data_IF_472031410692
#
_entry.id   IF_472031410692
#
_cell.length_a   1.000
_cell.length_b   1.000
_cell.length_c   1.000
_cell.angle_alpha   90.00
_cell.angle_beta   90.00
_cell.angle_gamma   90.00
#
_symmetry.space_group_name_H-M   'P 1'
#
loop_
_entity.id
_entity.type
_entity.pdbx_description
1 polymer ?
#
# COMPACT_ATOMS: atom_id res chain seq x y z
N UNK A 1 9.44 0.86 5.15
CA UNK A 1 7.78 0.39 4.85
C UNK A 1 6.89 0.69 5.88
N UNK A 2 5.64 1.04 5.52
CA UNK A 2 4.83 1.56 6.69
C UNK A 2 3.90 -0.07 6.84
N UNK A 3 3.53 -0.44 8.11
CA UNK A 3 2.77 -1.47 8.63
C UNK A 3 1.61 -0.39 8.89
N UNK A 4 0.62 0.15 8.27
CA UNK A 4 -0.43 0.55 8.57
C UNK A 4 -1.73 -0.08 8.63
N UNK A 5 -1.90 -1.99 8.25
CA UNK A 5 -2.89 -2.67 9.13
C UNK A 5 -2.32 -2.52 10.75
N UNK A 6 -1.53 -2.92 11.14
CA UNK A 6 -0.47 -2.83 12.49
C UNK A 6 -0.54 -1.32 13.22
N UNK A 7 -0.57 -0.30 12.45
CA UNK A 7 -0.84 0.65 13.21
C UNK A 7 -2.49 0.94 13.92
N UNK A 8 -3.38 0.51 12.72
CA UNK A 8 -4.41 1.00 12.78
C UNK A 8 -4.84 0.04 14.01
N UNK A 9 -4.54 -1.33 13.94
CA UNK A 9 -5.16 -2.32 15.29
C UNK A 9 -4.82 -2.08 16.39
N UNK A 10 -3.62 -1.38 16.53
CA UNK A 10 -3.06 -1.09 17.65
C UNK A 10 -3.87 0.30 17.97
N UNK A 11 -4.25 0.88 17.34
CA UNK A 11 -4.98 1.80 18.06
C UNK A 11 -5.99 1.60 18.37
N UNK A 12 -6.64 0.50 18.60
CA UNK A 12 -7.93 -0.39 18.74
C UNK A 12 -9.04 0.10 17.55
N UNK A 13 -8.60 0.22 16.25
CA UNK A 13 -9.74 0.58 14.78
C UNK A 13 -10.33 -0.41 14.59
N UNK A 14 -10.41 -1.47 15.32
CA UNK A 14 -11.29 -2.58 14.49
C UNK A 14 -10.93 -3.04 13.12
N UNK A 15 -9.52 -3.04 13.04
CA UNK A 15 -9.20 -3.52 11.45
C UNK A 15 -9.58 -4.63 10.60
N UNK A 16 -10.09 -4.67 9.59
CA UNK A 16 -10.36 -6.03 8.68
C UNK A 16 -9.75 -5.58 7.14
N UNK A 17 -8.73 -5.74 6.69
CA UNK A 17 -8.13 -5.58 5.12
C UNK A 17 -8.77 -6.45 4.10
N UNK A 18 -10.30 -7.00 4.21
CA UNK A 18 -10.74 -7.02 3.61
C UNK A 18 -12.45 -6.21 3.30
N UNK A 19 -11.90 -5.12 4.19
CA UNK A 19 -13.55 -3.91 4.25
C UNK A 19 -12.74 -2.81 4.02
N UNK A 20 -13.67 -1.85 3.74
CA UNK A 20 -13.46 -0.63 2.95
C UNK A 20 -13.14 0.08 4.51
N UNK A 21 -11.70 0.40 4.94
CA UNK A 21 -10.94 0.74 5.79
C UNK A 21 -10.42 2.11 4.98
N UNK A 22 -10.85 3.20 5.52
CA UNK A 22 -10.33 4.31 4.77
C UNK A 22 -9.21 4.53 5.66
N UNK A 23 -7.56 4.86 4.89
CA UNK A 23 -6.68 5.40 5.56
C UNK A 23 -6.35 6.71 5.17
N UNK A 24 -6.37 7.59 6.27
CA UNK A 24 -6.58 9.04 5.99
C UNK A 24 -4.71 9.88 6.17
N UNK A 25 -4.60 10.28 5.68
CA UNK A 25 -3.26 11.50 5.63
C UNK A 25 -2.61 11.48 6.78
N UNK A 26 -3.34 11.63 7.62
CA UNK A 26 -3.38 11.86 9.19
C UNK A 26 -2.17 10.36 9.50
N UNK A 27 -3.10 9.21 9.51
CA UNK A 27 -3.20 7.89 9.68
C UNK A 27 -1.57 7.25 9.23
N UNK A 28 -1.58 7.72 7.81
CA UNK A 28 -0.46 7.47 7.28
C UNK A 28 0.91 8.06 8.08
N UNK A 29 0.38 9.48 8.16
CA UNK A 29 1.61 10.27 9.07
C UNK A 29 2.17 9.52 10.48
N UNK A 30 1.37 9.10 11.02
CA UNK A 30 1.13 8.76 11.70
C UNK A 30 1.80 7.31 11.94
N UNK A 31 1.31 6.50 11.37
CA UNK A 31 2.23 5.25 11.26
C UNK A 31 3.38 5.36 10.54
N UNK A 32 3.94 6.14 9.50
CA UNK A 32 5.52 6.86 9.98
C UNK A 32 6.42 7.10 11.19
N UNK A 33 5.61 8.15 12.02
CA UNK A 33 6.21 8.65 13.33
C UNK A 33 6.27 7.35 13.94
N UNK A 34 5.30 6.42 13.90
CA UNK A 34 5.18 4.63 14.63
C UNK A 34 6.76 4.45 14.47
N UNK A 35 6.83 4.20 13.50
CA UNK A 35 8.20 3.49 13.25
C UNK A 35 9.27 4.26 12.81
N UNK A 36 9.32 5.27 13.45
CA UNK A 36 10.50 6.33 13.60
C UNK A 36 10.98 6.74 11.79
N UNK A 37 10.14 6.89 11.11
CA UNK A 37 10.58 6.56 9.48
C UNK A 37 10.55 8.40 9.35
N UNK A 38 11.96 8.81 8.79
CA UNK A 38 11.64 10.11 8.07
C UNK A 38 11.92 9.66 6.03
N UNK A 39 10.21 9.80 5.60
CA UNK A 39 10.37 9.76 4.39
C UNK A 39 11.19 10.83 3.42
N UNK A 40 12.26 9.97 3.07
CA UNK A 40 12.78 11.18 1.88
C UNK A 40 12.72 10.82 0.20
N UNK A 41 13.26 11.63 0.14
CA UNK A 41 13.37 12.32 -1.50
C UNK A 41 13.69 10.95 -2.51
N UNK A 42 12.77 10.32 -2.96
CA UNK A 42 13.30 9.35 -4.13
C UNK A 42 13.17 8.10 -3.36
N UNK A 43 12.83 8.16 -2.23
CA UNK A 43 12.17 6.77 -0.99
C UNK A 43 11.33 5.63 -1.85
N UNK A 44 11.09 4.53 -2.16
CA UNK A 44 9.93 3.91 -2.61
C UNK A 44 9.22 3.61 -1.08
N UNK A 45 7.84 3.62 -1.72
CA UNK A 45 7.52 4.00 -0.08
C UNK A 45 6.42 2.34 -0.53
N UNK A 46 6.92 1.52 0.68
CA UNK A 46 6.04 0.25 0.63
C UNK A 46 5.05 0.69 2.17
N UNK A 47 3.68 0.35 1.56
CA UNK A 47 2.51 0.69 2.50
C UNK A 47 2.04 -0.61 2.54
N UNK A 48 1.99 -1.37 3.87
CA UNK A 48 1.19 -2.59 3.84
C UNK A 48 0.05 -2.55 4.72
N UNK A 49 -0.90 -3.04 3.94
CA UNK A 49 -2.35 -3.35 4.72
C UNK A 49 -2.29 -4.44 5.23
N UNK A 50 -1.65 -5.59 4.96
CA UNK A 50 -2.44 -7.01 5.23
C UNK A 50 -3.34 -7.62 4.01
N UNK A 51 -3.43 -7.20 3.11
CA UNK A 51 -4.42 -7.38 2.29
C UNK A 51 -4.08 -8.79 1.72
N UNK A 52 -2.71 -9.59 1.51
CA UNK A 52 -2.55 -10.50 0.74
C UNK A 52 -2.63 -11.31 1.79
N UNK A 53 -1.98 -11.50 3.01
CA UNK A 53 -2.13 -12.50 4.31
C UNK A 53 -3.72 -12.64 4.22
N UNK A 54 -4.45 -11.69 4.74
CA UNK A 54 -6.03 -11.48 4.91
C UNK A 54 -6.80 -12.72 3.52
N UNK A 55 -6.39 -12.50 2.40
CA UNK A 55 -7.24 -12.77 1.04
C UNK A 55 -6.49 -14.57 1.27
N UNK A 56 -5.34 -14.97 1.14
CA UNK A 56 -4.53 -16.39 1.54
C UNK A 56 -5.65 -17.05 2.63
N UNK A 57 -5.89 -16.56 3.85
CA UNK A 57 -6.45 -17.51 4.89
C UNK A 57 -8.18 -18.05 4.30
N UNK A 58 -8.65 -16.89 3.22
CA UNK A 58 -9.81 -17.23 3.01
C UNK A 58 -10.11 -18.79 2.37
N UNK A 59 -10.98 -19.56 2.21
CA UNK A 59 -11.37 -20.54 1.71
C UNK A 59 -11.22 -20.42 0.05
N UNK A 60 -11.59 -21.58 -0.60
CA UNK A 60 -11.83 -21.27 -2.41
C UNK A 60 -13.27 -20.85 -1.82
N UNK A 61 -14.11 -21.77 -1.39
CA UNK A 61 -15.38 -21.24 -1.62
C UNK A 61 -15.79 -19.59 -0.72
N UNK A 62 -15.31 -18.79 0.08
CA UNK A 62 -15.02 -17.60 0.60
C UNK A 62 -14.39 -16.77 -0.74
N UNK A 63 -13.43 -17.24 -1.42
CA UNK A 63 -12.69 -16.17 -2.40
C UNK A 63 -13.44 -16.19 -3.56
N UNK A 64 -14.49 -17.00 -4.00
CA UNK A 64 -15.17 -17.12 -5.04
C UNK A 64 -16.41 -16.10 -4.69
N UNK A 65 -16.74 -16.11 -3.34
CA UNK A 65 -17.86 -14.82 -3.08
C UNK A 65 -17.44 -13.88 -2.80
N UNK A 66 -15.90 -13.00 -2.86
CA UNK A 66 -15.30 -12.06 -2.61
C UNK A 66 -14.84 -11.28 -4.17
N UNK A 67 -14.80 -12.44 -4.81
CA UNK A 67 -13.91 -12.05 -6.16
C UNK A 67 -15.00 -10.82 -7.09
N UNK A 68 -16.35 -11.23 -6.89
CA UNK A 68 -17.04 -10.84 -7.64
C UNK A 68 -17.73 -9.33 -7.00
N UNK A 69 -16.71 -8.90 -5.77
CA UNK A 69 -17.48 -7.75 -4.77
C UNK A 69 -16.06 -7.28 -4.25
N UNK A 70 -14.90 -7.10 -4.76
CA UNK A 70 -13.64 -6.86 -4.47
C UNK A 70 -14.24 -5.35 -3.27
N UNK A 71 -13.33 -5.91 -2.13
CA UNK A 71 -13.65 -4.26 -1.25
C UNK A 71 -12.30 -5.30 -0.46
N UNK A 72 -11.89 -3.50 -0.05
CA UNK A 72 -10.97 -3.72 0.79
C UNK A 72 -10.06 -2.33 1.32
N UNK A 73 -9.60 -2.25 2.38
CA UNK A 73 -8.67 -1.12 3.43
C UNK A 73 -7.85 -0.69 2.05
N UNK A 74 -7.62 0.62 2.61
CA UNK A 74 -6.40 1.53 1.34
C UNK A 74 -6.69 2.93 1.56
N UNK A 75 -5.56 3.64 1.27
CA UNK A 75 -5.91 5.41 0.79
C UNK A 75 -6.87 6.21 0.69
N UNK A 76 -6.89 7.09 1.82
CA UNK A 76 -8.19 7.75 1.17
C UNK A 76 -8.03 8.79 -0.35
N UNK A 77 -9.02 8.46 -1.50
CA UNK A 77 -8.74 9.28 -2.66
C UNK A 77 -8.56 10.72 -2.84
N UNK A 78 -8.32 11.05 -1.84
CA UNK A 78 -8.61 12.28 -1.40
C UNK A 78 -7.63 13.78 -1.85
N UNK A 79 -7.28 14.77 -2.37
CA UNK A 79 -6.42 15.53 -2.45
C UNK A 79 -5.67 15.91 -1.51
N UNK A 80 -6.12 16.07 -0.28
CA UNK A 80 -4.97 15.87 0.90
C UNK A 80 -4.22 14.59 0.60
N UNK A 81 -4.40 13.72 0.81
CA UNK A 81 -3.69 12.26 0.71
C UNK A 81 -2.98 12.31 -0.23
N UNK A 82 -2.95 12.79 -1.61
CA UNK A 82 -2.49 13.04 -2.60
C UNK A 82 -1.27 14.51 -2.81
N UNK A 83 -1.75 15.26 -2.08
CA UNK A 83 -0.81 16.24 -1.28
C UNK A 83 0.61 15.73 -0.38
N UNK A 84 0.22 14.84 0.47
CA UNK A 84 1.22 13.90 1.30
C UNK A 84 1.79 13.46 1.07
N UNK A 85 1.76 12.42 0.23
CA UNK A 85 1.91 11.62 -0.91
C UNK A 85 3.23 12.08 -1.81
N UNK A 86 2.76 14.02 -2.04
CA UNK A 86 3.79 14.54 -3.21
C UNK A 86 4.40 14.92 -2.37
N UNK A 87 4.28 15.46 -1.06
CA UNK A 87 5.33 16.18 -0.36
C UNK A 87 6.64 15.54 0.00
N UNK A 88 5.92 14.08 0.56
CA UNK A 88 7.27 13.39 0.61
C UNK A 88 7.80 12.69 -0.27
N UNK A 89 7.73 13.46 -1.91
CA UNK A 89 8.39 13.40 -2.88
C UNK A 89 8.99 11.44 -3.30
N UNK A 90 8.20 10.52 -3.01
CA UNK A 90 8.67 8.85 -3.34
C UNK A 90 9.31 8.61 -4.65
N UNK A 91 9.73 8.11 -4.98
CA UNK A 91 9.36 7.74 -6.46
C UNK A 91 8.63 6.38 -6.85
N UNK A 92 8.19 6.16 -6.39
CA UNK A 92 6.88 4.93 -6.42
C UNK A 92 6.10 4.43 -5.19
N UNK A 93 5.35 4.46 -5.12
CA UNK A 93 4.21 3.87 -4.23
C UNK A 93 3.78 1.91 -4.38
N UNK A 94 4.39 1.35 -3.63
CA UNK A 94 4.05 0.06 -3.60
C UNK A 94 2.99 -0.62 -2.41
N UNK A 95 2.59 -1.11 -2.73
CA UNK A 95 1.05 -1.74 -1.64
C UNK A 95 0.72 -3.02 -1.97
N UNK A 96 0.48 -3.82 -0.63
CA UNK A 96 -0.34 -5.08 -1.18
C UNK A 96 -1.72 -5.24 -1.22
N UNK A 97 -2.50 -3.99 -1.30
CA UNK A 97 -3.89 -4.18 -1.46
C UNK A 97 -3.82 -3.76 -3.35
N UNK A 98 -5.01 -4.24 -3.87
CA UNK A 98 -5.31 -4.57 -5.54
C UNK A 98 -5.86 -3.30 -5.75
N UNK A 99 -5.68 -1.99 -5.73
CA UNK A 99 -5.85 -0.21 -5.92
C UNK A 99 -5.13 0.10 -5.11
N UNK A 100 -4.07 0.12 -4.42
CA UNK A 100 -3.73 1.64 -3.46
C UNK A 100 -4.76 2.00 -2.18
N UNK A 101 -5.88 2.34 -3.31
CA UNK A 101 -6.82 3.41 -2.58
C UNK A 101 -8.24 2.44 -1.94
N UNK A 102 -8.72 2.92 -1.15
CA UNK A 102 -9.79 2.03 -0.40
C UNK A 102 -10.99 1.97 -1.33
N UNK A 103 -11.13 0.87 -1.25
CA UNK A 103 -12.52 -0.03 -2.95
C UNK A 103 -13.82 -0.26 -1.95
N UNK A 104 -14.67 0.02 -1.56
CA UNK A 104 -15.22 1.06 -2.76
C UNK A 104 -14.21 1.93 -2.22
N UNK A 105 -14.45 3.34 -3.22
CA UNK A 105 -13.84 4.65 -3.09
C UNK A 105 -15.11 5.79 -3.06
N UNK A 106 -14.90 6.51 -2.22
CA UNK A 106 -16.43 7.95 -2.31
C UNK A 106 -15.75 8.39 -3.87
N UNK A 107 -16.77 8.69 -5.01
CA UNK A 107 -16.92 9.59 -6.09
C UNK A 107 -16.48 10.95 -6.00
N UNK A 108 -17.45 11.34 -4.49
CA UNK A 108 -17.08 12.75 -4.20
C UNK A 108 -15.87 13.16 -3.57
N UNK A 109 -14.66 12.39 -3.18
CA UNK A 109 -13.64 12.58 -2.22
C UNK A 109 -12.57 12.63 -3.78
N UNK A 110 -12.53 11.36 -4.27
CA UNK A 110 -11.57 11.31 -5.86
C UNK A 110 -11.43 10.08 -6.04
N UNK A 111 -10.14 10.39 -6.93
CA UNK A 111 -9.15 9.00 -6.71
C UNK A 111 -8.03 9.67 -6.96
N UNK A 112 -7.03 8.70 -6.56
CA UNK A 112 -5.67 8.78 -5.97
C UNK A 112 -4.85 8.19 -7.28
N UNK A 113 -5.37 7.17 -8.24
CA UNK A 113 -5.25 7.22 -9.41
C UNK A 113 -4.89 7.89 -10.42
N UNK A 114 -5.96 8.55 -10.55
CA UNK A 114 -6.47 10.13 -11.07
C UNK A 114 -5.95 10.82 -11.27
N UNK A 115 -5.13 10.81 -9.86
CA UNK A 115 -4.27 12.08 -9.39
C UNK A 115 -3.04 11.69 -9.56
N UNK A 116 -2.70 10.72 -9.06
CA UNK A 116 -1.01 10.69 -9.02
C UNK A 116 -0.71 10.38 -10.19
N UNK A 117 -0.99 9.29 -11.00
CA UNK A 117 -0.28 8.31 -12.17
C UNK A 117 -0.51 9.20 -13.42
N UNK A 118 -1.24 9.87 -13.63
CA UNK A 118 -1.50 10.59 -15.16
C UNK A 118 -1.06 12.50 -14.94
N UNK A 119 -1.53 13.00 -13.60
CA UNK A 119 -1.44 14.18 -13.54
C UNK A 119 0.10 14.65 -13.00
N UNK A 120 0.67 13.47 -12.19
CA UNK A 120 2.15 13.67 -11.21
C UNK A 120 2.99 12.85 -11.83
N UNK A 121 2.73 11.62 -12.45
CA UNK A 121 4.00 10.58 -12.98
C UNK A 121 4.25 9.74 -11.91
N UNK A 122 3.49 9.63 -10.80
CA UNK A 122 3.69 8.51 -9.71
C UNK A 122 3.40 7.29 -9.78
N UNK A 123 4.57 6.33 -10.22
CA UNK A 123 4.44 5.34 -9.92
C UNK A 123 3.72 4.35 -9.01
N UNK A 124 2.78 3.48 -9.34
CA UNK A 124 2.09 2.39 -8.45
C UNK A 124 2.47 1.10 -8.53
N UNK A 125 2.43 0.41 -7.52
CA UNK A 125 2.67 -1.26 -7.94
C UNK A 125 1.30 -1.47 -6.77
N UNK A 126 1.19 -2.77 -7.15
CA UNK A 126 -0.39 -3.00 -6.26
C UNK A 126 0.00 -4.86 -5.97
N UNK A 127 -0.62 -5.10 -5.07
CA UNK A 127 -0.47 -6.70 -4.93
C UNK A 127 1.00 -7.12 -4.43
N UNK A 128 1.90 -6.39 -3.91
CA UNK A 128 2.86 -6.98 -3.48
C UNK A 128 3.01 -8.05 -2.18
N UNK A 129 3.63 -8.84 -1.51
CA UNK A 129 3.36 -9.69 -1.25
C UNK A 129 4.60 -9.43 -0.26
N UNK A 130 4.32 -8.43 1.37
CA UNK A 130 4.93 -7.94 2.43
C UNK A 130 4.39 -9.30 3.51
N UNK A 131 4.09 -10.47 3.24
CA UNK A 131 3.70 -11.24 4.51
C UNK A 131 5.28 -11.76 5.23
N UNK A 132 5.96 -11.74 4.35
CA UNK A 132 7.73 -12.24 4.86
C UNK A 132 8.32 -11.34 5.15
N UNK A 133 8.15 -10.08 4.34
CA UNK A 133 9.22 -8.59 4.86
C UNK A 133 8.89 -8.52 6.12
N UNK A 134 7.37 -8.03 6.52
CA UNK A 134 6.62 -7.36 7.75
C UNK A 134 7.51 -7.72 8.79
N UNK A 135 7.69 -9.46 9.67
CA UNK A 135 8.00 -9.81 10.18
C UNK A 135 9.95 -10.00 10.50
N UNK A 136 10.37 -9.85 8.94
CA UNK A 136 11.22 -10.00 9.04
C UNK A 136 11.89 -8.36 9.36
N UNK A 137 11.00 -7.24 9.23
CA UNK A 137 11.77 -5.73 9.55
C UNK A 137 11.81 -5.52 10.75
N UNK A 138 10.48 -5.98 11.51
CA UNK A 138 10.32 -5.99 12.83
C UNK A 138 10.98 -6.30 13.95
N UNK A 139 11.88 -7.54 13.35
CA UNK A 139 12.81 -8.63 14.48
C UNK A 139 13.76 -7.73 14.11
N UNK A 140 14.30 -6.83 13.52
CA UNK A 140 15.88 -5.90 13.28
C UNK A 140 15.66 -4.97 13.95
N UNK A 141 17.35 -4.58 14.60
CA UNK A 141 17.32 -3.31 15.00
C UNK A 141 18.02 -2.26 14.05
N UNK A 142 17.67 -2.30 12.67
CA UNK A 142 18.13 -0.72 11.68
C UNK A 142 16.35 -0.74 11.66
N UNK A 143 15.66 -0.99 11.89
CA UNK A 143 14.17 -0.44 11.29
C UNK A 143 13.64 -0.98 10.55
N UNK A 144 12.25 0.25 9.80
CA UNK A 144 11.45 -0.52 8.48
C UNK A 144 12.30 0.28 7.39
N UNK A 145 13.30 0.15 7.21
CA UNK A 145 13.77 0.69 5.85
C UNK A 145 15.17 -0.69 4.91
N UNK A 146 14.69 -0.84 3.81
CA UNK A 146 15.64 -1.59 3.38
C UNK A 146 15.84 -1.57 1.68
N UNK A 147 16.88 -2.10 1.37
CA UNK A 147 17.08 -1.44 -0.07
C UNK A 147 16.10 -2.38 -1.60
N UNK A 148 15.27 -1.69 -1.85
CA UNK A 148 14.47 -2.23 -2.93
C UNK A 148 14.75 -2.40 -4.05
N UNK A 149 14.51 -3.36 -4.91
CA UNK A 149 14.67 -3.82 -6.36
C UNK A 149 13.54 -4.03 -7.05
N UNK A 150 13.20 -3.69 -8.33
CA UNK A 150 12.28 -4.24 -9.03
C UNK A 150 12.36 -4.40 -10.73
N UNK A 151 12.48 -5.62 -11.37
CA UNK A 151 12.51 -5.75 -12.78
C UNK A 151 10.94 -6.16 -13.05
N UNK A 152 10.60 -5.28 -13.66
CA UNK A 152 8.94 -5.21 -14.59
C UNK A 152 9.30 -6.12 -16.11
N UNK A 153 8.63 -7.03 -15.99
CA UNK A 153 8.95 -7.28 -17.53
C UNK A 153 9.00 -6.32 -18.94
N UNK A 154 9.35 -6.39 -20.12
CA UNK A 154 9.96 -5.51 -20.77
C UNK A 154 7.88 -6.12 -21.71
N UNK A 155 7.47 -5.87 -22.00
CA UNK A 155 6.35 -5.78 -22.41
C UNK A 155 5.66 -4.49 -23.51
N UNK A 156 6.38 -4.74 -24.77
CA UNK A 156 5.87 -3.95 -25.83
C UNK A 156 4.23 -3.25 -25.59
N UNK A 157 3.81 -1.96 -25.93
CA UNK A 157 2.60 -1.90 -25.75
C UNK A 157 1.65 -2.05 -24.50
N UNK A 158 1.95 -2.99 -23.51
CA UNK A 158 1.68 -2.95 -22.33
C UNK A 158 1.67 -1.81 -21.56
N UNK A 159 0.54 -1.24 -20.79
CA UNK A 159 0.70 -0.22 -19.49
C UNK A 159 1.26 -0.69 -18.18
N UNK A 160 1.13 -1.85 -18.21
CA UNK A 160 1.57 -2.52 -16.67
C UNK A 160 1.97 -3.74 -17.08
N UNK A 161 2.88 -4.40 -16.04
CA UNK A 161 3.49 -5.57 -15.28
C UNK A 161 4.01 -6.05 -14.26
N UNK A 162 4.09 -7.55 -14.23
CA UNK A 162 4.17 -8.10 -12.82
C UNK A 162 5.80 -6.80 -11.79
N UNK A 163 5.51 -6.82 -10.80
CA UNK A 163 6.61 -5.80 -10.01
C UNK A 163 7.89 -6.86 -10.36
N UNK A 164 7.84 -8.21 -10.17
CA UNK A 164 9.23 -9.17 -10.10
C UNK A 164 9.95 -7.95 -8.96
N UNK A 165 9.55 -7.45 -7.90
CA UNK A 165 10.33 -6.78 -6.63
C UNK A 165 10.54 -8.14 -5.61
N UNK A 166 11.76 -7.60 -4.96
CA UNK A 166 13.52 -7.94 -4.06
C UNK A 166 13.13 -6.39 -2.78
N UNK A 167 13.32 -6.97 -1.38
CA UNK A 167 13.98 -6.69 -0.65
C UNK A 167 15.03 -7.10 -0.24
N UNK A 168 15.86 -6.48 0.13
CA UNK A 168 17.68 -6.65 0.47
C UNK A 168 17.37 -6.42 1.95
N UNK A 169 17.69 -7.06 3.08
CA UNK A 169 17.71 -7.01 4.24
C UNK A 169 19.71 -6.70 4.96
#
# INVERSE_FOLDING_TARGET
MLDVGAHLAAEGRGYDALKPVVVTAADLAAAAERHGLSIEPGDVLCIRFGWVEAYRRLSAAERADYAPNVQHAGLEGSAEMAKRLWDWHPSAIVCDNPAVEVVPGDPKVGSLHRRMIPLLGMAFAEMADFSGLAPALAARRQGWRFMFTSSPLHLPGAIGSPLNAMALL
#
